data_IF_090902988374
#
_entry.id   IF_090902988374
#
_cell.length_a   1.000
_cell.length_b   1.000
_cell.length_c   1.000
_cell.angle_alpha   90.00
_cell.angle_beta   90.00
_cell.angle_gamma   90.00
#
_symmetry.space_group_name_H-M   'P 1'
#
loop_
_entity.id
_entity.type
_entity.pdbx_description
1 polymer ?
#
# COMPACT_ATOMS: atom_id res chain seq x y z
N UNK A 1 4.16 -13.40 -23.91
CA UNK A 1 5.01 -12.15 -23.78
C UNK A 1 5.16 -11.93 -21.99
N UNK A 2 5.81 -13.04 -21.02
CA UNK A 2 5.71 -13.36 -19.65
C UNK A 2 7.29 -13.59 -19.59
N UNK A 3 7.90 -14.15 -20.27
CA UNK A 3 9.25 -14.76 -20.08
C UNK A 3 10.34 -13.54 -19.66
N UNK A 4 10.13 -12.51 -20.17
CA UNK A 4 10.72 -11.10 -20.37
C UNK A 4 11.11 -10.24 -18.83
N UNK A 5 10.23 -10.48 -18.04
CA UNK A 5 10.38 -9.64 -17.02
C UNK A 5 10.63 -10.53 -15.70
N UNK A 6 10.66 -11.63 -15.90
CA UNK A 6 11.30 -12.31 -15.05
C UNK A 6 12.99 -12.95 -14.85
N UNK A 7 13.08 -12.04 -16.35
CA UNK A 7 14.65 -11.96 -16.40
C UNK A 7 15.41 -10.77 -16.02
N UNK A 8 14.75 -9.70 -15.57
CA UNK A 8 14.96 -8.37 -15.40
C UNK A 8 14.94 -8.55 -14.31
N UNK A 9 14.11 -8.94 -13.06
CA UNK A 9 14.18 -9.16 -12.06
C UNK A 9 15.19 -10.12 -11.12
N UNK A 10 15.49 -10.82 -12.44
CA UNK A 10 17.00 -12.21 -12.08
C UNK A 10 18.18 -10.74 -11.96
N UNK A 11 18.63 -10.01 -13.53
CA UNK A 11 19.23 -9.12 -13.37
C UNK A 11 20.07 -8.47 -12.63
N UNK A 12 18.25 -7.56 -11.94
CA UNK A 12 18.61 -6.94 -10.86
C UNK A 12 18.86 -7.39 -9.62
N UNK A 13 18.58 -8.43 -9.16
CA UNK A 13 19.15 -9.27 -7.98
C UNK A 13 20.00 -9.35 -8.35
N UNK A 14 20.56 -9.98 -9.60
CA UNK A 14 22.36 -10.56 -9.68
C UNK A 14 23.34 -10.32 -10.04
N UNK A 15 22.96 -8.29 -10.60
CA UNK A 15 24.07 -7.56 -10.63
C UNK A 15 23.54 -6.34 -10.63
N UNK A 16 22.56 -5.68 -10.26
CA UNK A 16 22.11 -4.18 -10.12
C UNK A 16 22.17 -4.03 -8.26
N UNK A 17 22.29 -2.42 -8.22
CA UNK A 17 21.77 -1.92 -6.80
C UNK A 17 20.24 -1.89 -6.54
N UNK A 18 19.92 -2.07 -5.57
CA UNK A 18 18.27 -1.49 -5.21
C UNK A 18 18.36 -0.67 -3.93
N UNK A 19 17.81 -0.11 -4.51
CA UNK A 19 17.22 1.49 -2.73
C UNK A 19 16.39 0.88 -2.12
N UNK A 20 16.76 0.64 -1.14
CA UNK A 20 14.99 0.34 -0.33
C UNK A 20 14.71 1.81 0.35
N UNK A 21 13.92 2.80 0.46
CA UNK A 21 13.40 3.57 1.66
C UNK A 21 12.29 3.16 2.26
N UNK A 22 12.06 3.21 2.95
CA UNK A 22 11.39 3.27 4.49
C UNK A 22 10.25 3.70 5.41
N UNK A 23 9.48 4.06 5.21
CA UNK A 23 9.16 5.76 6.35
C UNK A 23 7.82 5.06 7.04
N UNK A 24 7.79 5.77 8.51
CA UNK A 24 7.13 4.96 9.33
C UNK A 24 6.88 6.38 10.19
N UNK A 25 5.28 6.72 9.84
CA UNK A 25 4.71 7.81 10.62
C UNK A 25 3.74 7.91 11.66
N UNK A 26 4.58 8.08 12.99
CA UNK A 26 3.69 8.01 13.79
C UNK A 26 2.37 8.70 14.01
N UNK A 27 2.30 9.80 13.76
CA UNK A 27 1.19 10.44 13.80
C UNK A 27 0.65 11.33 12.51
N UNK A 28 0.82 11.10 11.55
CA UNK A 28 0.59 11.60 10.09
C UNK A 28 -1.04 11.76 9.94
N UNK A 29 -1.79 10.68 10.49
CA UNK A 29 -3.18 10.78 10.23
C UNK A 29 -3.64 11.48 11.34
N UNK A 30 -3.16 12.18 12.54
CA UNK A 30 -3.81 13.32 12.69
C UNK A 30 -3.88 14.51 11.95
N UNK A 31 -3.24 14.32 10.94
CA UNK A 31 -2.94 16.26 9.76
C UNK A 31 -3.50 15.28 8.56
N UNK A 32 -4.26 14.41 8.74
CA UNK A 32 -5.16 14.11 7.55
C UNK A 32 -6.56 13.88 7.63
N UNK A 33 -7.47 14.49 6.63
CA UNK A 33 -9.10 14.07 6.93
C UNK A 33 -9.30 12.54 7.43
N UNK A 34 -9.93 13.06 8.49
CA UNK A 34 -10.65 12.23 9.41
C UNK A 34 -11.63 10.86 8.35
N UNK A 35 -12.36 11.51 7.54
CA UNK A 35 -13.19 10.66 6.43
C UNK A 35 -12.59 10.70 5.24
N UNK A 36 -12.81 9.71 4.45
CA UNK A 36 -11.82 9.52 3.30
C UNK A 36 -13.17 9.05 2.53
N UNK A 37 -13.16 9.20 1.33
CA UNK A 37 -14.44 9.01 0.06
C UNK A 37 -14.03 8.59 -0.98
N UNK A 38 -14.58 7.47 -1.44
CA UNK A 38 -14.14 6.23 -2.30
C UNK A 38 -15.85 5.68 -2.98
N UNK A 39 -15.70 5.56 -4.28
CA UNK A 39 -16.06 4.72 -4.82
C UNK A 39 -16.05 3.59 -4.79
N UNK A 40 -17.01 2.58 -4.56
CA UNK A 40 -16.58 1.20 -4.88
C UNK A 40 -16.70 0.58 -6.17
N UNK A 41 -17.13 -0.49 -6.62
CA UNK A 41 -16.85 -0.99 -8.12
C UNK A 41 -18.18 -0.79 -8.67
N UNK A 42 -18.83 -1.02 -7.33
CA UNK A 42 -20.31 -0.48 -8.30
C UNK A 42 -21.03 1.14 -7.65
N UNK A 43 -20.06 2.05 -7.62
CA UNK A 43 -20.04 3.28 -7.75
C UNK A 43 -20.94 4.04 -6.34
N UNK A 44 -20.68 3.18 -5.06
CA UNK A 44 -21.49 3.58 -4.17
C UNK A 44 -20.31 4.46 -3.31
N UNK A 45 -20.73 5.83 -2.70
CA UNK A 45 -19.75 6.61 -1.76
C UNK A 45 -19.51 5.51 -0.65
N UNK A 46 -18.18 5.25 -0.43
CA UNK A 46 -17.77 4.86 1.21
C UNK A 46 -17.27 5.45 1.76
N UNK A 47 -17.32 5.40 3.20
CA UNK A 47 -16.74 6.36 4.12
C UNK A 47 -15.58 5.33 4.79
N UNK A 48 -14.21 6.17 5.08
CA UNK A 48 -13.56 4.78 5.70
C UNK A 48 -12.43 6.19 6.43
N UNK A 49 -12.40 5.34 7.20
CA UNK A 49 -11.35 6.20 8.50
C UNK A 49 -9.73 5.26 8.48
N UNK A 50 -8.99 6.15 8.30
CA UNK A 50 -7.67 5.62 9.04
C UNK A 50 -7.39 5.10 10.50
N UNK A 51 -7.05 3.69 10.15
CA UNK A 51 -7.07 3.05 11.60
C UNK A 51 -5.38 2.52 11.77
N UNK A 52 -4.34 2.63 11.27
CA UNK A 52 -3.08 2.63 11.60
C UNK A 52 -1.97 3.62 11.35
N UNK A 53 -0.80 3.33 11.69
CA UNK A 53 0.12 4.25 11.09
C UNK A 53 0.07 4.39 9.66
N UNK A 54 0.98 5.45 9.26
CA UNK A 54 0.97 5.24 7.59
C UNK A 54 2.53 4.51 7.59
N UNK A 55 2.44 4.04 6.48
CA UNK A 55 4.28 3.21 5.93
C UNK A 55 4.18 3.59 4.61
N UNK A 56 5.29 4.73 4.22
CA UNK A 56 5.89 4.49 3.07
C UNK A 56 6.69 3.47 2.80
N UNK A 57 7.09 2.73 1.62
CA UNK A 57 8.18 2.01 0.78
C UNK A 57 8.24 2.54 -0.82
N UNK A 58 9.53 2.60 -0.60
CA UNK A 58 10.10 2.75 -2.43
C UNK A 58 10.97 2.53 -2.92
N UNK A 59 10.86 1.25 -3.63
CA UNK A 59 11.94 0.36 -3.97
C UNK A 59 12.36 1.02 -5.67
N UNK A 60 13.64 1.51 -5.23
CA UNK A 60 14.81 2.42 -6.88
C UNK A 60 15.15 1.20 -7.28
N UNK A 61 15.75 1.08 -8.47
CA UNK A 61 16.59 0.22 -9.41
C UNK A 61 17.89 1.51 -9.88
N UNK A 62 19.27 1.33 -9.14
CA UNK A 62 20.17 2.10 -9.07
C UNK A 62 21.24 1.25 -10.29
N UNK A 63 20.93 1.87 -11.51
CA UNK A 63 22.61 1.39 -12.16
C UNK A 63 23.72 2.09 -12.47
N UNK A 64 24.62 1.70 -11.68
CA UNK A 64 25.58 1.91 -11.66
C UNK A 64 26.38 3.34 -13.26
N UNK A 65 26.32 3.10 -13.75
CA UNK A 65 26.35 4.00 -15.13
C UNK A 65 25.38 5.09 -15.24
N UNK A 66 25.38 6.43 -14.47
CA UNK A 66 24.61 6.89 -13.91
C UNK A 66 23.41 7.95 -15.11
N UNK A 67 22.43 7.66 -14.65
CA UNK A 67 21.60 9.56 -15.40
C UNK A 67 20.31 8.59 -14.50
N UNK A 68 19.69 7.25 -14.84
CA UNK A 68 18.24 6.88 -14.72
C UNK A 68 17.66 6.46 -13.39
N UNK A 69 18.78 6.57 -12.20
CA UNK A 69 18.42 5.61 -11.08
C UNK A 69 17.05 6.33 -9.75
N UNK A 70 16.27 7.22 -10.51
CA UNK A 70 15.54 7.74 -10.05
C UNK A 70 13.70 7.50 -10.07
N UNK A 71 13.62 6.65 -10.75
CA UNK A 71 12.41 5.46 -10.53
C UNK A 71 12.24 4.44 -10.11
N UNK A 72 10.96 4.51 -9.18
CA UNK A 72 10.45 3.31 -8.53
C UNK A 72 10.39 1.94 -9.41
N UNK A 73 10.85 0.99 -9.12
CA UNK A 73 10.94 -0.39 -9.77
C UNK A 73 9.75 -0.52 -9.82
N UNK A 74 8.17 -0.46 -10.93
CA UNK A 74 7.11 -1.18 -10.96
C UNK A 74 7.42 -2.26 -11.42
N UNK A 75 6.96 -3.37 -10.32
CA UNK A 75 6.50 -4.68 -10.92
C UNK A 75 4.86 -5.14 -10.24
N UNK A 76 4.58 -5.95 -11.28
CA UNK A 76 3.14 -6.71 -10.98
C UNK A 76 3.56 -7.45 -9.17
N UNK A 77 1.94 -7.26 -8.84
CA UNK A 77 1.91 -7.89 -7.65
C UNK A 77 2.15 -9.09 -7.47
N UNK A 78 2.00 -9.95 -8.58
CA UNK A 78 2.06 -11.39 -8.55
C UNK A 78 3.95 -11.68 -8.58
N UNK A 79 4.73 -10.97 -9.13
CA UNK A 79 5.76 -11.27 -9.01
C UNK A 79 6.51 -10.22 -8.36
N UNK A 80 6.34 -9.13 -7.28
CA UNK A 80 6.90 -8.44 -6.57
C UNK A 80 5.86 -7.64 -5.67
N UNK A 81 5.85 -8.30 -3.93
CA UNK A 81 4.99 -6.95 -3.14
C UNK A 81 5.82 -6.87 -2.19
N UNK A 82 5.14 -5.96 -1.15
CA UNK A 82 5.45 -5.98 0.01
C UNK A 82 4.33 -6.88 1.36
N UNK A 83 4.65 -6.80 2.24
CA UNK A 83 3.77 -7.30 2.88
C UNK A 83 4.48 -6.38 4.67
N UNK A 84 2.99 -6.21 4.93
CA UNK A 84 3.02 -5.41 6.04
C UNK A 84 2.14 -5.66 7.25
N UNK A 85 2.54 -5.83 8.45
CA UNK A 85 1.58 -6.40 9.07
C UNK A 85 1.53 -4.85 10.17
N UNK A 86 0.21 -4.73 10.48
CA UNK A 86 -0.43 -3.31 10.90
C UNK A 86 -1.17 -3.51 12.25
N UNK A 87 -0.60 -3.28 13.66
CA UNK A 87 -1.65 -2.95 14.65
C UNK A 87 -2.30 -1.89 14.21
N UNK A 88 -3.72 -2.09 15.17
CA UNK A 88 -5.09 -0.56 14.89
C UNK A 88 -4.82 -0.22 15.59
N UNK A 89 -4.61 1.17 15.69
CA UNK A 89 -4.61 2.52 16.70
C UNK A 89 -6.15 2.06 17.01
N UNK A 90 -7.36 1.79 16.65
CA UNK A 90 -8.65 1.79 17.09
C UNK A 90 -8.96 0.57 16.24
N UNK A 91 -9.77 -0.54 17.39
CA UNK A 91 -10.22 -1.83 17.01
C UNK A 91 -11.23 -1.49 16.04
N UNK A 92 -11.74 -2.52 15.11
CA UNK A 92 -12.57 -2.89 14.31
C UNK A 92 -13.97 -3.06 15.00
N UNK A 93 -15.04 -2.33 15.04
CA UNK A 93 -16.13 -2.96 15.28
C UNK A 93 -17.06 -4.22 14.55
N UNK A 94 -18.15 -4.39 15.28
CA UNK A 94 -19.18 -5.41 14.40
C UNK A 94 -19.71 -4.41 13.01
N UNK A 95 -19.62 -2.91 12.85
CA UNK A 95 -19.81 -2.26 11.82
C UNK A 95 -18.78 -1.94 11.16
N UNK A 96 -17.43 -1.95 11.55
CA UNK A 96 -16.41 -1.25 10.43
C UNK A 96 -15.28 -2.81 9.73
N UNK A 97 -15.62 -2.67 8.71
CA UNK A 97 -14.31 -3.99 8.51
C UNK A 97 -12.80 -3.40 7.84
N UNK A 98 -12.27 -4.05 8.48
CA UNK A 98 -10.71 -2.98 7.94
C UNK A 98 -10.34 -3.85 6.47
N UNK A 99 -9.65 -2.72 5.43
CA UNK A 99 -9.20 -2.96 4.36
C UNK A 99 -7.57 -2.02 4.50
N UNK A 100 -7.15 -3.13 3.42
CA UNK A 100 -5.51 -2.10 3.16
C UNK A 100 -5.84 -1.05 2.03
N UNK A 101 -5.19 0.36 2.42
CA UNK A 101 -5.32 1.14 1.60
C UNK A 101 -3.83 1.22 0.97
N UNK A 102 -4.16 1.82 0.23
CA UNK A 102 -2.62 1.58 -0.87
C UNK A 102 -2.93 3.63 -1.97
N UNK A 103 -1.74 3.84 -2.06
CA UNK A 103 -1.35 5.26 -2.77
C UNK A 103 -0.17 4.95 -3.46
N UNK A 104 -0.16 5.04 -4.83
CA UNK A 104 1.22 5.07 -5.29
C UNK A 104 1.67 6.52 -5.44
N UNK A 105 1.36 7.90 -5.14
CA UNK A 105 1.76 9.15 -5.51
C UNK A 105 1.62 10.07 -4.05
N UNK A 106 1.15 9.28 -2.79
CA UNK A 106 1.19 10.00 -2.03
C UNK A 106 0.72 11.61 -1.73
N UNK A 107 -0.22 11.55 -3.04
CA UNK A 107 -1.30 13.10 -3.08
C UNK A 107 -2.10 13.33 -2.02
N UNK A 108 -2.15 14.88 -1.87
CA UNK A 108 -3.38 15.36 -0.92
C UNK A 108 -4.84 14.83 -1.66
N UNK A 109 -4.83 13.86 -2.79
CA UNK A 109 -6.24 13.69 -3.19
C UNK A 109 -7.01 12.94 -2.30
N UNK A 110 -8.52 12.91 -1.89
CA UNK A 110 -8.79 12.15 -0.83
C UNK A 110 -9.36 10.37 -0.94
N UNK A 111 -8.36 9.62 -1.90
CA UNK A 111 -8.80 8.41 -2.38
C UNK A 111 -7.67 7.45 -2.28
N UNK A 112 -7.66 6.57 -1.30
CA UNK A 112 -6.72 5.43 -1.14
C UNK A 112 -7.32 4.30 -1.70
N UNK A 113 -6.21 3.43 -2.48
CA UNK A 113 -6.81 2.47 -3.46
C UNK A 113 -6.60 1.42 -2.58
N UNK A 114 -8.15 0.77 -2.28
CA UNK A 114 -8.43 -0.64 -1.66
C UNK A 114 -8.71 -2.15 -2.74
N UNK A 115 -8.60 -1.83 -3.57
CA UNK A 115 -8.21 -2.73 -5.22
C UNK A 115 -7.48 -3.27 -5.37
N UNK A 116 -6.32 -2.50 -4.77
CA UNK A 116 -4.98 -3.04 -5.22
C UNK A 116 -4.29 -3.82 -4.37
N UNK A 117 -5.06 -4.05 -3.13
CA UNK A 117 -3.89 -5.01 -2.08
C UNK A 117 -4.70 -6.03 -1.36
N UNK A 118 -4.47 -7.13 -1.14
CA UNK A 118 -4.87 -8.29 -0.54
C UNK A 118 -5.19 -7.86 1.37
N UNK A 119 -5.95 -7.96 1.68
CA UNK A 119 -6.43 -7.67 2.94
C UNK A 119 -6.43 -9.13 3.69
N UNK A 120 -5.73 -9.56 4.62
CA UNK A 120 -5.52 -10.45 5.39
C UNK A 120 -5.82 -10.00 7.00
N UNK A 121 -7.26 -10.45 7.56
CA UNK A 121 -7.60 -9.82 8.98
C UNK A 121 -6.62 -11.23 9.95
N UNK A 122 -5.65 -11.09 10.51
CA UNK A 122 -5.05 -12.25 11.21
C UNK A 122 -5.67 -12.34 12.51
N UNK A 123 -5.85 -10.57 13.50
CA UNK A 123 -6.55 -11.08 14.38
C UNK A 123 -7.72 -9.62 14.71
N UNK A 124 -8.11 -9.60 15.66
CA UNK A 124 -9.29 -8.32 15.26
C UNK A 124 -8.65 -7.51 15.52
N UNK A 125 -7.43 -6.87 15.64
CA UNK A 125 -6.78 -5.92 15.81
C UNK A 125 -5.34 -5.72 14.79
N UNK A 126 -5.21 -6.65 14.26
CA UNK A 126 -3.98 -7.06 13.44
C UNK A 126 -4.79 -7.28 12.10
N UNK A 127 -3.63 -6.71 11.16
CA UNK A 127 -4.56 -6.60 9.12
C UNK A 127 -2.97 -7.08 8.46
N UNK A 128 -2.80 -8.15 7.61
CA UNK A 128 -1.49 -8.18 7.47
C UNK A 128 -2.10 -7.01 5.89
N UNK A 129 -1.20 -6.09 4.99
CA UNK A 129 -1.41 -5.99 4.19
C UNK A 129 -0.50 -6.41 3.24
N UNK A 130 -0.91 -7.16 2.01
CA UNK A 130 -0.51 -7.08 0.54
C UNK A 130 -0.03 -6.83 -0.08
N UNK A 131 0.60 -5.45 -0.92
CA UNK A 131 0.19 -4.61 -1.54
C UNK A 131 1.20 -4.29 -3.07
N UNK A 132 0.98 -3.56 -3.22
CA UNK A 132 2.51 -3.08 -4.45
C UNK A 132 3.55 -2.77 -4.00
N UNK A 133 4.49 -3.09 -4.55
CA UNK A 133 6.29 -3.15 -4.53
C UNK A 133 6.45 -2.00 -3.51
N UNK A 134 5.89 -0.67 -4.15
CA UNK A 134 6.65 0.83 -3.97
C UNK A 134 4.78 1.44 -3.75
N UNK A 135 4.62 2.33 -3.01
CA UNK A 135 3.41 2.89 -2.23
C UNK A 135 3.26 3.42 -0.90
N UNK A 136 2.58 4.27 -0.58
CA UNK A 136 2.16 4.36 0.57
C UNK A 136 0.68 3.72 0.82
N UNK A 137 0.87 2.87 2.33
CA UNK A 137 -0.36 2.14 2.98
C UNK A 137 -0.11 2.45 4.23
N UNK A 138 -1.87 1.89 4.67
CA UNK A 138 -2.56 2.37 5.71
C UNK A 138 -3.70 0.98 5.86
N UNK A 139 -3.76 0.40 7.64
CA UNK A 139 -5.27 0.33 7.47
C UNK A 139 -6.22 1.35 7.32
N UNK A 140 -7.38 0.90 7.11
CA UNK A 140 -8.61 1.54 6.66
C UNK A 140 -9.59 0.79 7.85
N UNK A 141 -10.83 1.57 8.01
CA UNK A 141 -11.75 1.01 8.38
C UNK A 141 -12.29 1.76 7.83
N UNK A 142 -13.54 0.49 6.99
CA UNK A 142 -14.90 0.97 5.72
C UNK A 142 -16.07 0.27 6.81
N UNK A 143 -17.35 0.95 6.43
CA UNK A 143 -18.74 0.77 7.51
C UNK A 143 -18.91 -0.61 6.39
N UNK A 144 -19.61 -1.58 6.84
CA UNK A 144 -19.85 -2.69 6.35
C UNK A 144 -21.14 -2.72 5.68
N UNK A 145 -21.63 -1.79 5.20
CA UNK A 145 -22.78 -1.50 4.20
C UNK A 145 -22.18 -1.56 2.26
N UNK A 146 -20.50 -1.76 2.94
CA UNK A 146 -19.55 -2.28 1.82
C UNK A 146 -20.27 -3.69 0.73
N UNK A 147 -21.29 -3.84 0.90
CA UNK A 147 -21.53 -5.01 0.46
C UNK A 147 -23.36 -4.88 -0.46
#
# INVERSE_FOLDING_TARGET
>A
MEMDRSASLQDIVANGTVLVTVISYKNLTSFLPRFYFAKNSFGTDIDYIPASKIISSWLYYANRTGSEANQPLHVPLEAAHVEIIFQHENSPTTEWIPLCGYDSKATFEPTWRTDLCITENLLENITRCICPLSGTFVVLLAKKNYN
#
